data_IF_809488981146
#
_entry.id   IF_809488981146
#
_cell.length_a   1.000
_cell.length_b   1.000
_cell.length_c   1.000
_cell.angle_alpha   90.00
_cell.angle_beta   90.00
_cell.angle_gamma   90.00
#
_symmetry.space_group_name_H-M   'P 1'
#
loop_
_entity.id
_entity.type
_entity.pdbx_description
1 polymer ?
#
# COMPACT_ATOMS: atom_id res chain seq x y z
N UNK A 1 -9.47 -12.15 -8.06
CA UNK A 1 -8.10 -12.00 -9.00
C UNK A 1 -7.66 -10.63 -8.52
N UNK A 2 -6.30 -10.92 -8.48
CA UNK A 2 -6.06 -9.64 -7.74
C UNK A 2 -5.40 -8.89 -9.03
N UNK A 3 -5.19 -6.66 -8.54
CA UNK A 3 -5.12 -5.88 -9.16
C UNK A 3 -4.11 -5.25 -8.42
N UNK A 4 -3.85 -4.30 -8.89
CA UNK A 4 -2.56 -3.36 -8.60
C UNK A 4 -3.54 -2.29 -7.84
N UNK A 5 -3.24 -1.93 -6.44
CA UNK A 5 -3.49 -0.53 -5.80
C UNK A 5 -2.43 0.37 -5.29
N UNK A 6 -2.64 1.78 -5.34
CA UNK A 6 -1.85 2.69 -4.60
C UNK A 6 -3.11 2.95 -3.37
N UNK A 7 -2.25 2.83 -2.48
CA UNK A 7 -2.90 3.12 -1.12
C UNK A 7 -2.32 4.73 -0.59
N UNK A 8 -3.11 5.72 -0.59
CA UNK A 8 -2.59 6.75 0.35
C UNK A 8 -2.94 6.66 1.78
N UNK A 9 -1.92 6.27 2.87
CA UNK A 9 -2.48 6.34 4.20
C UNK A 9 -2.26 7.36 5.08
N UNK A 10 -3.16 8.30 5.50
CA UNK A 10 -3.06 9.41 6.43
C UNK A 10 -3.31 9.32 8.06
N UNK A 11 -2.62 9.40 8.81
CA UNK A 11 -2.55 9.60 9.98
C UNK A 11 -3.45 10.12 10.77
N UNK A 12 -4.01 9.40 11.41
CA UNK A 12 -5.40 10.41 12.17
C UNK A 12 -5.02 11.42 12.65
N UNK A 13 -3.77 11.84 13.34
CA UNK A 13 -3.10 12.69 14.42
C UNK A 13 -1.81 12.62 14.25
N UNK A 14 -1.05 13.99 14.40
CA UNK A 14 0.17 14.12 15.15
C UNK A 14 0.70 13.01 16.14
N UNK A 15 -0.29 12.98 17.42
CA UNK A 15 0.38 12.35 18.29
C UNK A 15 0.47 10.32 17.90
N UNK A 16 -0.69 10.17 16.98
CA UNK A 16 -0.44 9.04 16.32
C UNK A 16 0.63 8.66 15.87
N UNK A 17 1.09 9.73 14.82
CA UNK A 17 1.91 9.21 14.05
C UNK A 17 3.53 9.46 14.56
N UNK A 18 3.31 10.43 15.78
CA UNK A 18 4.53 10.14 16.60
C UNK A 18 5.19 8.57 17.15
N UNK A 19 3.95 8.09 17.62
CA UNK A 19 4.44 7.07 18.08
C UNK A 19 4.15 6.10 17.31
N UNK A 20 3.49 5.94 16.25
CA UNK A 20 3.76 5.02 14.87
C UNK A 20 5.35 5.14 14.60
N UNK A 21 6.07 6.19 14.74
CA UNK A 21 7.29 6.20 14.14
C UNK A 21 8.41 5.26 15.42
N UNK A 22 7.60 5.70 16.30
CA UNK A 22 8.58 5.25 17.60
C UNK A 22 8.52 4.06 17.64
N UNK A 23 7.14 2.89 17.24
CA UNK A 23 6.49 1.88 17.82
C UNK A 23 7.26 0.70 16.32
N UNK A 24 7.58 1.94 15.66
CA UNK A 24 8.12 0.90 13.69
C UNK A 24 9.59 1.18 13.80
N UNK A 25 10.26 1.94 14.64
CA UNK A 25 12.03 2.42 14.68
C UNK A 25 12.60 1.32 14.07
N UNK A 26 12.46 -0.03 14.86
CA UNK A 26 13.47 -1.10 14.75
C UNK A 26 12.40 -2.17 13.94
N UNK A 27 11.19 -1.76 13.06
CA UNK A 27 10.58 -2.78 12.31
C UNK A 27 11.69 -3.06 10.88
N UNK A 28 11.91 -4.13 10.42
CA UNK A 28 12.91 -4.74 9.44
C UNK A 28 11.53 -4.87 8.39
N UNK A 29 12.10 -4.38 7.06
CA UNK A 29 11.52 -4.24 5.65
C UNK A 29 11.09 -5.83 5.75
N UNK A 30 11.34 -6.76 5.82
CA UNK A 30 10.98 -8.73 5.79
C UNK A 30 9.84 -8.27 7.10
N UNK A 31 10.20 -7.93 8.11
CA UNK A 31 8.88 -7.85 9.02
C UNK A 31 7.48 -7.29 8.52
N UNK A 32 7.97 -6.48 7.92
CA UNK A 32 6.56 -5.11 7.58
C UNK A 32 6.08 -6.01 6.18
N UNK A 33 6.63 -6.70 5.07
CA UNK A 33 6.04 -7.31 3.99
C UNK A 33 5.39 -8.49 4.04
N UNK A 34 6.12 -9.20 5.31
CA UNK A 34 5.78 -10.83 6.17
C UNK A 34 3.96 -10.53 6.40
N UNK A 35 4.18 -9.39 7.56
CA UNK A 35 3.21 -9.14 8.18
C UNK A 35 1.75 -8.43 7.53
N UNK A 36 1.85 -8.08 6.49
CA UNK A 36 1.03 -7.65 4.93
C UNK A 36 0.86 -8.46 4.44
N UNK A 37 1.00 -9.47 4.43
CA UNK A 37 0.60 -10.49 3.47
C UNK A 37 -0.54 -11.66 3.81
N UNK A 38 -1.27 -11.84 3.13
CA UNK A 38 -2.46 -12.49 3.12
C UNK A 38 -2.54 -13.49 2.26
N UNK A 39 -3.81 -14.03 1.77
CA UNK A 39 -4.12 -14.83 0.54
C UNK A 39 -4.79 -14.16 -0.40
N UNK A 40 -5.33 -12.99 0.12
CA UNK A 40 -6.11 -12.26 -0.62
C UNK A 40 -5.49 -10.45 -0.92
N UNK A 41 -4.48 -10.52 -0.42
CA UNK A 41 -3.34 -9.21 -0.27
C UNK A 41 -2.29 -9.12 -0.13
N UNK A 42 -1.23 -8.49 -0.59
CA UNK A 42 0.32 -8.52 -0.40
C UNK A 42 0.42 -7.10 -0.45
N UNK A 43 1.34 -6.82 0.66
CA UNK A 43 1.98 -5.45 0.02
C UNK A 43 3.42 -5.71 -0.82
N UNK A 44 3.16 -4.71 -1.90
CA UNK A 44 4.69 -4.81 -2.82
C UNK A 44 5.46 -3.19 -2.61
N UNK A 45 5.34 -2.62 -2.20
CA UNK A 45 5.88 -1.20 -1.94
C UNK A 45 5.86 -0.16 -0.78
N UNK A 46 6.34 0.41 0.04
CA UNK A 46 6.28 1.13 0.43
C UNK A 46 6.87 2.12 0.76
N UNK A 47 6.36 3.36 0.58
CA UNK A 47 7.25 4.64 0.60
C UNK A 47 6.53 5.70 2.02
N UNK A 48 7.58 6.30 1.98
CA UNK A 48 7.34 6.95 3.74
C UNK A 48 8.19 7.82 3.96
N UNK A 49 7.79 9.17 3.79
CA UNK A 49 8.60 10.25 4.58
C UNK A 49 8.34 10.82 5.62
N UNK A 50 8.68 11.92 6.43
CA UNK A 50 8.21 12.82 7.95
C UNK A 50 6.76 13.29 7.65
N UNK A 51 5.96 13.49 6.54
CA UNK A 51 4.65 13.93 6.24
C UNK A 51 3.75 13.34 6.85
N UNK A 52 2.71 13.77 6.72
CA UNK A 52 1.33 13.02 7.51
C UNK A 52 0.88 11.58 7.00
N UNK A 53 1.67 11.79 5.38
CA UNK A 53 0.51 10.78 4.93
C UNK A 53 2.10 9.98 4.42
N UNK A 54 1.80 8.58 3.73
CA UNK A 54 2.70 7.83 3.08
C UNK A 54 1.68 6.70 2.06
N UNK A 55 2.74 6.23 1.37
CA UNK A 55 2.02 5.39 0.29
C UNK A 55 2.44 4.15 0.02
N UNK A 56 1.57 3.38 -0.23
CA UNK A 56 1.68 1.72 -0.25
C UNK A 56 1.17 1.44 -1.70
N UNK A 57 2.52 0.40 -2.38
CA UNK A 57 1.86 -0.43 -3.80
C UNK A 57 1.17 -1.86 -2.95
N UNK A 58 -0.05 -1.77 -3.60
CA UNK A 58 -0.64 -3.34 -2.92
C UNK A 58 -1.43 -4.34 -4.34
N UNK A 59 -0.93 -5.15 -3.94
CA UNK A 59 -1.53 -6.57 -5.13
C UNK A 59 -2.68 -7.26 -4.37
N UNK A 60 -4.08 -6.97 -4.31
CA UNK A 60 -5.39 -7.31 -3.41
C UNK A 60 -6.19 -7.27 -4.29
N UNK A 61 -7.01 -8.53 -3.99
CA UNK A 61 -8.21 -9.07 -4.96
C UNK A 61 -9.34 -7.63 -4.97
N UNK A 62 -9.59 -7.08 -3.96
CA UNK A 62 -10.73 -5.67 -3.63
C UNK A 62 -9.87 -5.08 -2.61
N UNK A 63 -10.63 -3.85 -1.96
CA UNK A 63 -10.40 -2.50 -1.00
C UNK A 63 -10.33 -3.32 0.22
N UNK A 64 -11.21 -4.54 0.29
CA UNK A 64 -11.78 -4.86 1.67
C UNK A 64 -10.32 -5.93 2.23
N UNK A 65 -9.76 -6.64 0.87
CA UNK A 65 -8.50 -7.33 1.33
C UNK A 65 -7.58 -6.43 2.04
N UNK A 66 -7.17 -5.08 1.49
CA UNK A 66 -5.97 -4.75 1.66
C UNK A 66 -6.93 -4.10 3.43
N UNK A 67 -7.49 -3.89 3.60
CA UNK A 67 -8.19 -3.13 5.35
C UNK A 67 -7.59 -4.53 6.08
N UNK A 68 -8.07 -5.44 5.86
CA UNK A 68 -8.26 -7.04 6.48
C UNK A 68 -6.73 -6.67 6.19
N UNK A 69 -5.80 -6.99 5.61
CA UNK A 69 -4.45 -6.72 6.15
C UNK A 69 -3.79 -6.00 7.20
N UNK A 70 -4.36 -4.64 6.89
CA UNK A 70 -4.12 -3.79 7.49
C UNK A 70 -4.31 -4.02 8.75
N UNK A 71 -5.96 -4.04 9.48
CA UNK A 71 -6.39 -4.85 10.37
C UNK A 71 -5.56 -5.63 11.05
N UNK A 72 -4.81 -6.52 11.04
CA UNK A 72 -3.93 -7.45 11.82
C UNK A 72 -2.61 -7.11 11.72
N UNK A 73 -2.55 -5.93 11.29
CA UNK A 73 -1.11 -5.32 12.04
C UNK A 73 -1.74 -4.04 12.75
N UNK A 74 -2.96 -3.81 13.05
CA UNK A 74 -4.06 -3.02 13.84
C UNK A 74 -3.51 -1.71 13.21
N UNK A 75 -3.63 -1.54 11.79
CA UNK A 75 -3.18 -0.33 11.20
C UNK A 75 -4.55 0.77 11.26
N UNK A 76 -6.04 -0.09 10.91
CA UNK A 76 -6.94 0.61 10.66
C UNK A 76 -7.15 1.75 11.75
N UNK A 77 -6.66 1.69 13.38
CA UNK A 77 -7.01 2.57 13.95
C UNK A 77 -5.69 3.70 14.05
N UNK A 78 -4.31 3.59 13.30
CA UNK A 78 -3.74 4.06 12.88
C UNK A 78 -4.15 5.61 12.15
N UNK A 79 -4.61 5.27 11.17
CA UNK A 79 -4.59 6.07 9.83
C UNK A 79 -5.73 5.54 8.91
N UNK A 80 -5.91 6.46 8.38
CA UNK A 80 -7.13 6.52 7.39
C UNK A 80 -6.40 6.10 5.79
N UNK A 81 -6.99 4.91 5.26
CA UNK A 81 -6.57 4.52 3.89
C UNK A 81 -7.37 4.95 3.22
N UNK A 82 -6.95 5.27 1.63
CA UNK A 82 -7.60 5.58 0.11
C UNK A 82 -7.04 4.29 -0.77
N UNK A 83 -7.67 3.33 -0.51
CA UNK A 83 -7.22 2.75 -2.04
C UNK A 83 -7.43 3.08 -3.30
N UNK A 84 -6.55 3.21 -4.46
CA UNK A 84 -7.15 3.96 -5.55
C UNK A 84 -6.45 2.35 -6.69
N UNK A 85 -7.24 1.63 -7.09
CA UNK A 85 -7.14 0.51 -8.21
C UNK A 85 -6.49 1.22 -9.61
N UNK A 86 -5.37 0.93 -9.57
CA UNK A 86 -4.00 0.92 -10.75
C UNK A 86 -3.97 0.38 -11.78
N UNK A 87 -4.57 0.58 -13.58
CA UNK A 87 -4.38 -0.52 -14.23
C UNK A 87 -2.20 -0.52 -14.97
N UNK A 88 -1.94 0.94 -14.44
CA UNK A 88 -0.74 0.94 -15.14
C UNK A 88 -0.10 1.09 -13.90
N UNK A 89 0.94 -0.37 -14.10
CA UNK A 89 2.21 -0.53 -12.69
C UNK A 89 3.36 -0.50 -13.57
N UNK A 90 4.65 0.36 -13.59
CA UNK A 90 5.63 0.36 -14.13
C UNK A 90 6.86 0.52 -13.23
N UNK A 91 7.80 0.06 -13.62
CA UNK A 91 9.35 -0.10 -12.97
C UNK A 91 10.07 -0.03 -13.75
N UNK A 92 11.42 0.77 -13.65
CA UNK A 92 12.67 1.56 -14.09
C UNK A 92 13.56 0.35 -14.22
N UNK A 93 13.04 -0.65 -13.37
CA UNK A 93 13.89 -2.15 -13.33
C UNK A 93 13.54 -2.97 -14.18
N UNK A 94 12.26 -2.86 -14.32
CA UNK A 94 11.33 -4.04 -15.24
C UNK A 94 11.12 -3.40 -16.84
N UNK A 95 11.95 -3.01 -17.48
CA UNK A 95 11.56 -2.29 -18.48
C UNK A 95 11.42 -3.32 -19.83
N UNK A 96 10.29 -3.32 -20.94
CA UNK A 96 9.75 -3.81 -21.70
C UNK A 96 10.05 -3.76 -23.42
N UNK A 97 10.01 -2.27 -23.23
CA UNK A 97 10.08 -1.70 -24.72
C UNK A 97 8.43 -2.06 -25.47
N UNK A 98 7.75 -2.00 -24.99
CA UNK A 98 6.50 -2.41 -25.42
C UNK A 98 5.44 -1.12 -25.01
N UNK A 99 4.43 -0.45 -25.49
CA UNK A 99 3.53 0.13 -25.51
C UNK A 99 3.56 0.04 -24.23
N UNK A 100 3.01 1.01 -23.54
CA UNK A 100 2.32 1.27 -21.99
C UNK A 100 1.00 1.13 -22.22
N UNK A 101 0.22 -0.04 -20.96
CA UNK A 101 -1.22 -0.09 -20.52
C UNK A 101 -1.99 1.48 -20.73
N UNK A 102 -2.66 1.72 -21.93
CA UNK A 102 -3.87 3.17 -21.45
C UNK A 102 -4.60 2.61 -20.65
N UNK A 103 -5.21 3.80 -19.22
CA UNK A 103 -6.04 3.13 -18.48
C UNK A 103 -7.15 3.42 -19.05
N UNK A 104 -7.34 4.30 -19.73
CA UNK A 104 -8.82 4.79 -20.56
C UNK A 104 -9.39 4.04 -21.12
N UNK A 105 -8.83 3.03 -22.04
CA UNK A 105 -9.07 1.74 -22.88
C UNK A 105 -9.60 0.60 -22.12
N UNK A 106 -9.74 0.30 -20.59
CA UNK A 106 -10.12 -0.38 -20.00
C UNK A 106 -11.48 0.34 -19.29
N UNK A 107 -11.86 1.05 -18.86
CA UNK A 107 -12.83 1.43 -18.78
C UNK A 107 -13.88 1.73 -19.51
N UNK A 108 -14.27 1.20 -20.46
CA UNK A 108 -15.37 0.73 -21.65
C UNK A 108 -16.30 0.04 -21.06
#
# INVERSE_FOLDING_TARGET
MKKHFICTHTYMSDEIKNKFFEDTKNLTDKELFDGMKTEKAELLQHWMGTEDFFYCHWYAEDEDAIFSALEQMGMNDVMVTLPTETQRYVSHETLTGQPMVNPADLTK
#
